data_IF_791319725998
#
_entry.id   IF_791319725998
#
_cell.length_a   1.000
_cell.length_b   1.000
_cell.length_c   1.000
_cell.angle_alpha   90.00
_cell.angle_beta   90.00
_cell.angle_gamma   90.00
#
_symmetry.space_group_name_H-M   'P 1'
#
loop_
_entity.id
_entity.type
_entity.pdbx_description
1 polymer ?
#
# COMPACT_ATOMS: atom_id res chain seq x y z
N UNK A 1 9.33 0.75 -1.14
CA UNK A 1 8.04 0.50 -0.50
C UNK A 1 6.89 -0.54 -1.10
N UNK A 2 6.85 -1.54 0.10
CA UNK A 2 6.16 -2.54 -0.60
C UNK A 2 4.58 -2.67 -0.44
N UNK A 3 3.58 -2.63 -1.14
CA UNK A 3 2.51 -2.75 -1.01
C UNK A 3 1.36 -3.71 -1.28
N UNK A 4 0.38 -4.23 -0.71
CA UNK A 4 -0.39 -5.42 -0.64
C UNK A 4 -2.24 -5.14 -0.51
N UNK A 5 -2.75 -5.93 -1.05
CA UNK A 5 -4.06 -5.68 -1.09
C UNK A 5 -4.70 -7.37 -1.03
N UNK A 6 -5.82 -7.38 -0.20
CA UNK A 6 -6.57 -8.47 0.28
C UNK A 6 -7.87 -7.93 -0.48
N UNK A 7 -8.75 -9.03 -0.56
CA UNK A 7 -9.93 -9.27 -1.18
C UNK A 7 -10.74 -10.65 -0.45
N UNK A 8 -11.60 -10.37 0.86
CA UNK A 8 -12.32 -11.54 1.03
C UNK A 8 -13.60 -11.81 0.18
N UNK A 9 -13.58 -12.69 -0.61
CA UNK A 9 -14.64 -12.37 -1.74
C UNK A 9 -16.09 -12.73 -0.99
N UNK A 10 -17.34 -12.27 -1.51
CA UNK A 10 -18.24 -12.36 -1.11
C UNK A 10 -19.13 -11.71 0.53
N UNK A 11 -17.73 -10.93 0.99
CA UNK A 11 -18.10 -10.24 2.24
C UNK A 11 -18.16 -8.82 1.94
N UNK A 12 -17.58 -7.85 1.03
CA UNK A 12 -17.21 -6.66 0.33
C UNK A 12 -16.37 -6.44 1.26
N UNK A 13 -15.39 -6.98 2.05
CA UNK A 13 -14.08 -6.62 2.95
C UNK A 13 -13.30 -6.51 2.01
N UNK A 14 -11.97 -5.60 2.27
CA UNK A 14 -11.10 -5.38 1.68
C UNK A 14 -9.97 -5.08 2.97
N UNK A 15 -8.74 -5.60 2.42
CA UNK A 15 -7.50 -4.94 3.04
C UNK A 15 -6.67 -4.46 2.20
N UNK A 16 -5.77 -3.35 2.88
CA UNK A 16 -4.59 -3.19 2.26
C UNK A 16 -3.30 -2.81 3.32
N UNK A 17 -2.43 -3.28 3.12
CA UNK A 17 -1.05 -3.38 3.34
C UNK A 17 0.25 -2.62 2.86
N UNK A 18 0.91 -1.73 3.35
CA UNK A 18 2.30 -0.78 3.15
C UNK A 18 2.91 -0.87 4.13
N UNK A 19 4.12 -1.12 3.24
CA UNK A 19 6.03 -1.09 4.45
C UNK A 19 6.34 0.09 3.62
N UNK A 20 7.08 0.97 4.49
CA UNK A 20 8.33 1.73 4.16
C UNK A 20 9.38 1.53 4.27
N UNK A 21 10.34 1.26 3.61
CA UNK A 21 11.43 0.48 4.13
C UNK A 21 12.77 1.98 3.77
N UNK A 22 13.35 1.98 4.19
CA UNK A 22 14.86 3.01 3.73
C UNK A 22 15.67 2.05 2.88
N UNK A 23 16.45 2.86 2.41
CA UNK A 23 18.02 2.38 1.43
C UNK A 23 18.58 0.83 2.35
N UNK A 24 18.73 0.86 3.32
CA UNK A 24 19.26 -0.43 4.19
C UNK A 24 18.26 -1.27 4.10
N UNK A 25 17.50 -1.05 4.08
CA UNK A 25 16.02 -2.21 3.93
C UNK A 25 15.43 -2.24 5.47
N UNK A 26 15.44 -1.19 6.41
CA UNK A 26 15.15 -1.36 7.74
C UNK A 26 13.95 -0.34 7.29
N UNK A 27 12.85 -1.28 7.98
CA UNK A 27 11.37 -0.54 7.91
C UNK A 27 11.20 0.86 8.77
N UNK A 28 10.43 1.71 8.02
CA UNK A 28 10.44 2.81 9.26
C UNK A 28 9.06 3.10 9.09
N UNK A 29 8.04 2.71 8.60
CA UNK A 29 6.72 2.98 8.64
C UNK A 29 6.10 1.69 8.10
N UNK A 30 4.76 1.58 8.67
CA UNK A 30 3.69 0.36 8.33
C UNK A 30 2.33 1.01 8.60
N UNK A 31 1.60 0.45 7.14
CA UNK A 31 0.20 0.85 7.22
C UNK A 31 -0.82 -0.68 6.94
N UNK A 32 -2.09 -0.77 8.20
CA UNK A 32 -2.85 -2.07 7.43
C UNK A 32 -4.30 -1.05 7.67
N UNK A 33 -4.93 -0.98 7.00
CA UNK A 33 -6.12 -0.46 6.94
C UNK A 33 -7.27 -1.59 5.76
N UNK A 34 -8.06 -1.54 6.74
CA UNK A 34 -9.38 -1.85 6.34
C UNK A 34 -10.37 -1.13 5.39
N UNK A 35 -10.61 -1.80 4.26
CA UNK A 35 -11.23 -0.99 2.64
C UNK A 35 -12.60 -1.30 2.65
N UNK A 36 -13.76 -0.86 2.51
CA UNK A 36 -15.23 -1.13 2.44
C UNK A 36 -15.55 -0.74 0.81
N UNK A 37 -16.47 -1.27 -0.05
CA UNK A 37 -16.01 -1.17 -1.07
C UNK A 37 -16.43 -2.62 -1.88
N UNK A 38 -17.25 -1.86 -3.17
CA UNK A 38 -16.82 -3.41 -4.32
C UNK A 38 -16.64 -3.33 -5.52
N UNK A 39 -15.22 -3.46 -5.55
CA UNK A 39 -14.02 -3.61 -6.29
C UNK A 39 -13.58 -4.87 -6.97
N UNK A 40 -13.22 -4.34 -8.42
CA UNK A 40 -12.38 -5.88 -8.74
C UNK A 40 -10.82 -5.67 -8.22
N UNK A 41 -10.12 -7.02 -8.15
CA UNK A 41 -8.56 -6.87 -7.24
C UNK A 41 -8.19 -6.13 -7.86
N UNK A 42 -7.80 -5.54 -9.38
CA UNK A 42 -7.37 -4.84 -10.22
C UNK A 42 -7.28 -3.25 -9.49
N UNK A 43 -8.70 -3.25 -9.58
CA UNK A 43 -8.89 -1.48 -8.98
C UNK A 43 -8.41 -1.55 -7.11
N UNK A 44 -8.94 -2.22 -6.70
CA UNK A 44 -8.25 -2.42 -5.26
C UNK A 44 -6.57 -2.20 -5.29
N UNK A 45 -5.77 -3.35 -6.09
CA UNK A 45 -4.18 -3.15 -6.15
C UNK A 45 -4.07 -1.60 -6.49
N UNK A 46 -4.90 -0.95 -7.67
CA UNK A 46 -4.12 0.44 -7.92
C UNK A 46 -4.62 1.55 -6.52
N UNK A 47 -5.84 1.21 -6.29
CA UNK A 47 -5.98 1.79 -4.87
C UNK A 47 -5.45 1.75 -3.65
N UNK A 48 -4.80 0.44 -3.62
CA UNK A 48 -4.02 0.36 -2.60
C UNK A 48 -2.56 0.77 -3.02
N UNK A 49 -2.01 0.72 -3.81
CA UNK A 49 -1.29 1.93 -4.30
C UNK A 49 -1.16 3.58 -4.23
N UNK A 50 -2.36 3.68 -4.66
CA UNK A 50 -2.47 5.34 -4.58
C UNK A 50 -2.97 6.01 -3.30
N UNK A 51 -3.73 4.86 -2.12
CA UNK A 51 -3.82 5.58 -1.16
C UNK A 51 -2.41 5.05 0.21
N UNK A 52 -1.62 4.57 -0.63
CA UNK A 52 -0.16 4.11 0.56
C UNK A 52 1.07 5.61 -0.38
N UNK A 53 0.52 5.87 -1.13
CA UNK A 53 1.78 6.67 -1.60
C UNK A 53 1.09 8.30 -1.24
N UNK A 54 -0.74 8.48 -0.94
CA UNK A 54 -0.50 9.82 0.17
C UNK A 54 -0.61 9.55 1.20
N UNK A 55 -0.47 8.25 1.40
CA UNK A 55 -0.27 8.29 3.33
C UNK A 55 1.65 8.29 3.85
N UNK A 56 1.94 7.71 2.53
CA UNK A 56 3.93 8.25 2.20
C UNK A 56 4.09 9.91 2.42
N UNK A 57 3.13 10.39 1.59
CA UNK A 57 3.21 11.96 1.42
C UNK A 57 3.12 12.19 2.95
N UNK A 58 2.04 12.14 3.17
CA UNK A 58 1.28 12.44 4.75
C UNK A 58 2.56 12.45 5.53
N UNK A 59 3.40 11.19 5.63
CA UNK A 59 4.44 11.49 6.65
C UNK A 59 5.83 12.13 6.04
N UNK A 60 5.57 12.88 4.93
CA UNK A 60 7.13 13.66 4.45
C UNK A 60 8.07 12.41 4.07
N UNK A 61 7.72 11.42 3.78
CA UNK A 61 8.93 10.33 3.13
C UNK A 61 8.50 10.49 2.10
N UNK A 62 9.77 11.02 1.43
CA UNK A 62 10.71 11.07 -0.35
C UNK A 62 10.67 9.51 -0.37
N UNK A 63 9.87 8.66 -1.20
CA UNK A 63 9.41 7.63 -1.93
C UNK A 63 11.17 7.72 -3.22
N UNK A 64 12.24 7.50 -3.35
CA UNK A 64 12.87 7.10 -4.41
C UNK A 64 12.81 5.79 -5.33
N UNK A 65 12.81 6.06 -6.36
CA UNK A 65 12.88 4.51 -7.58
C UNK A 65 13.98 4.07 -7.69
N UNK A 66 14.35 3.37 -6.83
CA UNK A 66 15.94 2.52 -7.37
C UNK A 66 15.97 1.57 -8.30
N UNK A 67 15.98 1.69 -9.56
CA UNK A 67 16.43 0.47 -10.96
C UNK A 67 17.94 -0.11 -10.31
N UNK A 68 17.84 -1.37 -9.58
CA UNK A 68 19.15 -1.65 -9.70
C UNK A 68 19.26 -2.75 -11.17
N UNK A 69 20.25 -1.62 -11.83
CA UNK A 69 20.46 -2.37 -12.90
C UNK A 69 21.72 -3.45 -13.19
#
# INVERSE_FOLDING_TARGET
>A
MNVDASLLPNSHRMGMRAIIRDYTGKVIAALSKKLSGTYSAKDMEAKAICLSLQWAKDLDCRIRCFVRS
#
